data_IF_409609404778
#
_entry.id   IF_409609404778
#
_cell.length_a   1.000
_cell.length_b   1.000
_cell.length_c   1.000
_cell.angle_alpha   90.00
_cell.angle_beta   90.00
_cell.angle_gamma   90.00
#
_symmetry.space_group_name_H-M   'P 1'
#
loop_
_entity.id
_entity.type
_entity.pdbx_description
1 polymer ?
#
# COMPACT_ATOMS: atom_id res chain seq x y z
N UNK A 1 -4.15 -21.18 25.73
CA UNK A 1 -2.82 -21.00 25.46
C UNK A 1 -2.10 -21.75 24.38
N UNK A 2 -2.30 -21.97 23.56
CA UNK A 2 -1.16 -23.36 22.29
C UNK A 2 -0.78 -22.41 21.30
N UNK A 3 0.53 -22.23 21.35
CA UNK A 3 1.57 -21.81 20.72
C UNK A 3 2.26 -22.40 19.30
N UNK A 4 1.24 -23.94 18.93
CA UNK A 4 1.48 -24.48 17.54
C UNK A 4 1.05 -24.54 16.60
N UNK A 5 1.71 -23.78 15.77
CA UNK A 5 0.79 -23.78 13.97
C UNK A 5 1.38 -22.59 14.03
N UNK A 6 2.45 -21.92 13.96
CA UNK A 6 3.71 -20.89 13.18
C UNK A 6 3.49 -21.51 11.54
N UNK A 7 2.77 -21.23 11.08
CA UNK A 7 2.09 -21.76 9.84
C UNK A 7 3.85 -20.64 9.10
N UNK A 8 4.16 -21.73 8.21
CA UNK A 8 5.65 -21.16 7.61
C UNK A 8 5.24 -20.52 6.84
N UNK A 9 4.07 -20.43 5.61
CA UNK A 9 3.63 -19.81 4.69
C UNK A 9 3.29 -18.45 5.19
N UNK A 10 3.55 -18.28 6.15
CA UNK A 10 2.93 -16.55 6.56
C UNK A 10 4.40 -15.54 5.87
N UNK A 11 5.33 -16.50 7.02
CA UNK A 11 6.61 -15.03 6.87
C UNK A 11 6.90 -14.52 5.21
N UNK A 12 6.89 -15.18 4.10
CA UNK A 12 7.13 -15.29 3.42
C UNK A 12 5.88 -13.25 2.81
N UNK A 13 4.85 -13.21 3.49
CA UNK A 13 3.46 -12.71 3.12
C UNK A 13 3.61 -11.53 4.14
N UNK A 14 4.26 -11.76 5.63
CA UNK A 14 4.53 -10.88 6.49
C UNK A 14 5.72 -9.99 6.16
N UNK A 15 6.98 -10.34 5.52
CA UNK A 15 7.87 -9.89 4.72
C UNK A 15 7.75 -8.93 3.32
N UNK A 16 6.76 -9.71 2.46
CA UNK A 16 6.62 -8.91 0.97
C UNK A 16 4.98 -9.40 0.71
N UNK A 17 4.17 -8.48 1.18
CA UNK A 17 2.58 -8.88 0.58
C UNK A 17 2.76 -8.82 -1.26
N UNK A 18 1.93 -9.71 -1.57
CA UNK A 18 1.58 -9.97 -2.54
C UNK A 18 0.54 -10.20 -3.04
N UNK A 19 -0.14 -9.73 -4.30
CA UNK A 19 -1.59 -9.85 -4.48
C UNK A 19 -2.04 -10.90 -4.88
N UNK A 20 -2.31 -12.25 -4.47
CA UNK A 20 -2.62 -13.87 -5.31
C UNK A 20 -3.78 -13.58 -5.64
N UNK A 21 -3.68 -13.23 -7.49
CA UNK A 21 -4.27 -13.08 -8.70
C UNK A 21 -5.10 -14.75 -8.26
N UNK A 22 -6.72 -14.79 -7.50
CA UNK A 22 -7.49 -16.03 -7.44
C UNK A 22 -8.43 -15.47 -8.45
N UNK A 23 -8.25 -16.72 -9.33
CA UNK A 23 -9.25 -16.56 -10.43
C UNK A 23 -10.61 -17.37 -9.91
N UNK A 24 -10.62 -17.93 -9.06
CA UNK A 24 -11.94 -18.31 -8.34
C UNK A 24 -12.52 -17.50 -8.12
N UNK A 25 -12.26 -16.80 -7.13
CA UNK A 25 -12.28 -15.21 -6.82
C UNK A 25 -13.11 -14.12 -7.64
N UNK A 26 -12.31 -14.10 -8.64
CA UNK A 26 -12.31 -12.81 -10.11
C UNK A 26 -13.56 -13.87 -10.61
N UNK A 27 -14.37 -14.54 -10.54
CA UNK A 27 -15.38 -15.70 -11.41
C UNK A 27 -16.64 -15.38 -10.19
N UNK A 28 -16.63 -15.09 -8.79
CA UNK A 28 -17.74 -14.98 -8.26
C UNK A 28 -17.78 -13.41 -7.81
N UNK A 29 -16.93 -12.51 -8.49
CA UNK A 29 -16.87 -11.25 -8.62
C UNK A 29 -17.66 -10.56 -9.13
N UNK A 30 -17.51 -11.85 -10.98
CA UNK A 30 -17.95 -11.69 -12.25
C UNK A 30 -19.22 -11.77 -11.88
N UNK A 31 -19.85 -12.77 -11.34
CA UNK A 31 -21.35 -13.48 -11.73
C UNK A 31 -21.84 -12.83 -10.35
N UNK A 32 -21.45 -12.17 -9.21
CA UNK A 32 -22.44 -11.66 -8.39
C UNK A 32 -22.52 -10.14 -8.73
N UNK A 33 -21.63 -9.44 -9.67
CA UNK A 33 -22.01 -7.89 -10.51
C UNK A 33 -23.16 -8.58 -11.76
N UNK A 34 -22.78 -9.86 -12.22
CA UNK A 34 -23.22 -9.93 -13.70
C UNK A 34 -25.24 -10.11 -12.97
N UNK A 35 -24.99 -10.79 -11.50
CA UNK A 35 -26.82 -11.00 -11.07
C UNK A 35 -27.42 -9.52 -9.80
N UNK A 36 -26.15 -9.10 -10.08
CA UNK A 36 -26.57 -7.24 -9.13
C UNK A 36 -27.28 -6.43 -10.48
N UNK A 37 -26.62 -6.55 -12.08
CA UNK A 37 -26.93 -5.79 -12.81
C UNK A 37 -28.80 -6.50 -13.60
N UNK A 38 -28.85 -7.72 -13.02
CA UNK A 38 -29.87 -7.99 -13.57
C UNK A 38 -31.42 -8.05 -12.97
N UNK A 39 -30.84 -7.83 -11.38
CA UNK A 39 -31.21 -7.51 -10.14
C UNK A 39 -31.89 -5.80 -10.48
N UNK A 40 -31.11 -4.87 -10.97
CA UNK A 40 -31.12 -3.60 -10.77
C UNK A 40 -32.39 -3.53 -12.68
N UNK A 41 -32.17 -4.27 -13.31
CA UNK A 41 -32.59 -4.56 -14.99
C UNK A 41 -34.46 -4.40 -14.18
N UNK A 42 -34.38 -5.82 -13.40
CA UNK A 42 -36.06 -6.46 -13.13
C UNK A 42 -36.21 -5.96 -11.72
N UNK A 43 -35.48 -5.04 -11.47
CA UNK A 43 -36.15 -4.01 -10.33
C UNK A 43 -37.32 -2.88 -10.23
N UNK A 44 -38.39 -3.41 -9.71
CA UNK A 44 -39.81 -2.43 -10.07
C UNK A 44 -39.85 -1.70 -9.14
N UNK A 45 -38.44 0.00 -8.99
CA UNK A 45 -38.22 1.37 -8.32
C UNK A 45 -39.52 2.34 -9.12
N UNK A 46 -40.78 1.59 -9.74
CA UNK A 46 -41.71 2.49 -9.68
C UNK A 46 -42.59 3.16 -8.52
N UNK A 47 -42.74 1.97 -7.24
CA UNK A 47 -43.79 2.14 -6.60
C UNK A 47 -43.43 3.48 -5.53
N UNK A 48 -42.24 3.95 -5.45
CA UNK A 48 -41.33 4.93 -4.60
C UNK A 48 -40.55 5.14 -5.71
N UNK A 49 -40.71 6.04 -6.65
CA UNK A 49 -38.96 6.23 -7.33
C UNK A 49 -38.31 7.47 -7.42
N UNK A 50 -38.89 8.50 -6.41
CA UNK A 50 -38.39 9.71 -5.48
C UNK A 50 -37.11 8.75 -4.45
N UNK A 51 -37.49 8.09 -3.51
CA UNK A 51 -36.59 7.35 -2.33
C UNK A 51 -35.80 6.43 -3.49
N UNK A 52 -36.36 5.44 -4.65
CA UNK A 52 -35.50 4.87 -4.92
C UNK A 52 -34.20 6.09 -5.83
N UNK A 53 -34.22 7.04 -6.61
CA UNK A 53 -33.65 7.60 -7.08
C UNK A 53 -32.55 8.18 -5.73
N UNK A 54 -32.85 8.89 -4.75
CA UNK A 54 -32.26 9.50 -3.54
C UNK A 54 -31.41 8.55 -3.08
N UNK A 55 -31.98 7.05 -2.91
CA UNK A 55 -30.69 6.57 -2.35
C UNK A 55 -29.61 6.12 -3.45
N UNK A 56 -29.93 5.99 -5.00
CA UNK A 56 -28.94 5.76 -6.09
C UNK A 56 -28.38 6.82 -6.40
N UNK A 57 -28.20 8.02 -5.89
CA UNK A 57 -27.67 8.91 -5.73
C UNK A 57 -26.51 8.97 -4.39
N UNK A 58 -27.49 8.52 -3.46
CA UNK A 58 -26.10 8.77 -2.51
C UNK A 58 -25.17 7.39 -1.98
N UNK A 59 -25.57 6.08 -3.15
CA UNK A 59 -24.85 5.28 -3.54
C UNK A 59 -23.66 5.65 -4.87
N UNK A 60 -24.00 6.24 -5.34
CA UNK A 60 -23.59 6.64 -6.31
C UNK A 60 -22.06 7.55 -5.63
N UNK A 61 -22.47 8.75 -5.06
CA UNK A 61 -21.41 9.32 -4.62
C UNK A 61 -20.80 9.09 -3.06
N UNK A 62 -21.46 7.95 -2.58
CA UNK A 62 -19.97 6.94 -1.62
C UNK A 62 -19.36 6.59 -2.62
N UNK A 63 -19.36 6.07 -3.68
CA UNK A 63 -18.66 5.25 -4.13
C UNK A 63 -17.57 6.16 -4.95
N UNK A 64 -18.44 7.12 -5.92
CA UNK A 64 -17.28 8.46 -6.51
C UNK A 64 -15.88 8.98 -4.91
N UNK A 65 -16.94 8.82 -3.88
CA UNK A 65 -15.82 9.65 -3.05
C UNK A 65 -15.07 8.34 -2.31
N UNK A 66 -15.30 6.71 -2.40
CA UNK A 66 -14.21 5.82 -2.08
C UNK A 66 -13.16 5.71 -3.14
N UNK A 67 -13.36 6.20 -4.38
CA UNK A 67 -12.35 6.14 -5.17
C UNK A 67 -11.19 7.25 -5.27
N UNK A 68 -12.15 8.83 -4.98
CA UNK A 68 -11.34 9.73 -4.74
C UNK A 68 -10.70 9.33 -3.40
N UNK A 69 -11.08 8.82 -2.21
CA UNK A 69 -10.58 8.59 -1.27
C UNK A 69 -9.20 7.91 -1.44
N UNK A 70 -9.31 6.92 -2.12
CA UNK A 70 -7.90 6.30 -2.89
C UNK A 70 -6.87 6.73 -3.34
N UNK A 71 -7.41 7.90 -4.68
CA UNK A 71 -6.40 9.02 -5.16
C UNK A 71 -5.90 9.89 -4.30
N UNK A 72 -6.29 10.55 -3.30
CA UNK A 72 -5.92 11.27 -1.88
C UNK A 72 -4.72 10.54 -1.14
N UNK A 73 -4.73 9.41 -0.74
CA UNK A 73 -4.29 8.52 -0.16
C UNK A 73 -2.94 8.08 -0.26
N UNK A 74 -3.28 7.51 -2.22
CA UNK A 74 -1.90 7.49 -3.21
C UNK A 74 -0.85 8.53 -3.07
N UNK A 75 -1.07 9.91 -3.16
CA UNK A 75 -0.98 11.30 -3.51
C UNK A 75 0.20 11.47 -2.16
N UNK A 76 -0.85 11.37 -0.82
CA UNK A 76 -0.07 11.30 0.53
C UNK A 76 1.18 10.63 0.44
N UNK A 77 1.02 8.90 0.09
CA UNK A 77 2.05 8.15 0.36
C UNK A 77 3.07 8.57 -0.66
N UNK A 78 2.99 9.03 -1.71
CA UNK A 78 3.85 9.79 -2.78
C UNK A 78 4.90 11.10 -1.93
N UNK A 79 4.16 11.43 -1.76
CA UNK A 79 4.74 12.72 -1.12
C UNK A 79 5.38 12.24 0.18
N UNK A 80 4.87 11.66 0.83
CA UNK A 80 6.26 10.81 1.94
C UNK A 80 6.86 10.30 1.60
N UNK A 81 6.88 9.26 0.48
CA UNK A 81 7.99 8.48 -0.08
C UNK A 81 9.43 9.44 -0.42
N UNK A 82 8.86 10.71 -1.04
CA UNK A 82 9.88 11.72 -1.77
C UNK A 82 10.23 12.56 -0.72
N UNK A 83 10.10 12.44 0.25
CA UNK A 83 10.20 13.11 1.67
C UNK A 83 11.22 12.88 2.29
N UNK A 84 10.79 10.59 2.15
CA UNK A 84 12.08 9.99 2.60
C UNK A 84 13.27 9.35 2.24
N UNK A 85 13.19 9.82 1.08
CA UNK A 85 13.95 9.75 -0.20
C UNK A 85 15.34 9.81 0.30
N UNK A 86 15.50 11.60 0.43
CA UNK A 86 16.96 12.41 0.70
C UNK A 86 17.00 11.83 2.24
N UNK A 87 16.30 11.62 3.36
CA UNK A 87 16.50 10.94 4.48
C UNK A 87 17.89 9.89 4.68
N UNK A 88 16.76 8.76 3.63
CA UNK A 88 17.36 7.41 3.89
C UNK A 88 19.08 8.02 2.87
N UNK A 89 18.84 8.74 1.52
CA UNK A 89 20.00 8.94 0.88
C UNK A 89 21.58 9.40 1.78
N UNK A 90 21.32 10.28 2.82
CA UNK A 90 22.56 11.13 3.71
C UNK A 90 22.53 9.89 4.60
N UNK A 91 21.90 8.51 5.29
CA UNK A 91 22.75 8.00 6.11
C UNK A 91 23.69 7.13 5.17
N UNK A 92 23.50 7.20 4.17
CA UNK A 92 24.44 6.11 3.38
C UNK A 92 25.90 6.18 3.66
N UNK A 93 26.61 7.42 3.95
CA UNK A 93 28.10 7.56 4.17
C UNK A 93 28.50 7.30 5.57
N UNK A 94 27.03 7.08 6.63
CA UNK A 94 27.54 6.77 7.90
C UNK A 94 27.89 5.12 7.72
N UNK A 95 26.91 4.34 6.97
CA UNK A 95 27.00 2.74 6.78
C UNK A 95 28.13 1.99 6.87
N UNK A 96 29.58 2.98 6.07
CA UNK A 96 30.90 2.81 5.63
C UNK A 96 32.21 3.41 6.78
N UNK A 97 31.76 3.62 7.96
CA UNK A 97 32.81 4.34 8.83
C UNK A 97 33.82 3.32 8.99
N UNK A 98 35.55 4.04 9.12
CA UNK A 98 36.61 3.02 9.09
C UNK A 98 36.35 2.52 10.56
N UNK A 99 35.58 3.13 11.68
CA UNK A 99 35.62 2.59 13.08
C UNK A 99 34.03 1.50 13.23
N UNK A 100 33.83 1.08 12.14
CA UNK A 100 32.31 0.17 12.40
C UNK A 100 32.65 -1.03 11.73
N UNK A 101 32.60 -2.30 12.75
CA UNK A 101 33.29 -3.87 12.30
C UNK A 101 32.43 -4.32 10.79
N UNK A 102 33.41 -4.86 9.63
CA UNK A 102 32.99 -4.96 8.15
C UNK A 102 31.65 -5.92 8.50
N UNK A 103 31.42 -6.57 9.42
CA UNK A 103 30.00 -7.49 9.74
C UNK A 103 28.40 -6.55 9.74
N UNK A 104 29.15 -5.39 10.82
CA UNK A 104 27.94 -4.40 10.77
C UNK A 104 27.59 -3.36 9.86
N UNK A 105 28.59 -3.30 9.08
CA UNK A 105 28.62 -2.10 8.05
C UNK A 105 28.03 -3.43 7.03
N UNK A 106 28.30 -4.14 6.39
CA UNK A 106 27.46 -5.13 5.85
C UNK A 106 26.07 -5.86 6.36
N UNK A 107 25.57 -5.58 7.06
CA UNK A 107 24.64 -5.79 7.91
C UNK A 107 23.39 -4.54 7.67
N UNK A 108 24.05 -3.73 8.19
CA UNK A 108 23.51 -2.40 7.74
C UNK A 108 22.99 -1.84 6.53
N UNK A 109 23.87 -2.24 5.48
CA UNK A 109 24.08 -1.73 3.99
C UNK A 109 22.59 -3.13 3.31
N UNK A 110 22.71 -4.39 4.10
CA UNK A 110 21.27 -5.12 3.24
C UNK A 110 20.09 -4.60 4.36
N UNK A 111 20.50 -4.46 5.57
CA UNK A 111 19.07 -3.72 5.60
C UNK A 111 18.38 -2.36 5.16
N UNK A 112 19.75 -1.46 4.81
CA UNK A 112 19.82 -0.06 4.01
C UNK A 112 19.13 -0.77 2.53
N UNK A 113 19.88 -1.53 2.12
CA UNK A 113 19.01 -1.74 0.76
C UNK A 113 17.71 -2.55 0.60
N UNK A 114 17.44 -2.97 1.81
CA UNK A 114 15.86 -3.94 2.24
C UNK A 114 14.56 -3.15 2.16
N UNK A 115 15.19 -1.53 3.30
CA UNK A 115 14.31 -0.70 3.28
C UNK A 115 14.01 0.22 2.31
N UNK A 116 14.93 0.68 1.32
CA UNK A 116 14.99 1.39 0.27
C UNK A 116 13.95 0.41 -0.76
N UNK A 117 14.60 -0.87 -1.41
CA UNK A 117 13.34 -2.14 -1.73
C UNK A 117 11.96 -1.58 -1.50
N UNK A 118 11.65 -1.70 -0.58
CA UNK A 118 10.00 -1.53 0.32
C UNK A 118 9.66 -0.62 -0.15
N UNK A 119 10.22 0.72 -0.45
CA UNK A 119 10.05 2.06 -0.19
C UNK A 119 10.11 2.35 -1.82
N UNK A 120 10.20 1.92 -2.70
CA UNK A 120 10.08 1.60 -4.01
C UNK A 120 9.23 0.85 -4.77
N UNK A 121 8.99 -0.08 -3.85
CA UNK A 121 7.53 -0.56 -3.88
C UNK A 121 6.39 -0.11 -3.74
N UNK A 122 6.58 0.50 -2.16
CA UNK A 122 5.40 1.44 -2.04
C UNK A 122 4.89 2.60 -3.29
N UNK A 123 5.92 2.81 -3.71
CA UNK A 123 5.94 4.01 -5.05
C UNK A 123 5.38 3.44 -6.41
N UNK A 124 5.53 2.01 -6.11
CA UNK A 124 5.26 1.93 -7.44
C UNK A 124 3.42 0.96 -7.64
N UNK A 125 3.43 0.79 -6.61
CA UNK A 125 1.91 0.65 -5.97
C UNK A 125 1.08 1.73 -5.64
N UNK A 126 1.62 3.02 -5.04
CA UNK A 126 0.96 3.80 -5.12
C UNK A 126 0.94 4.60 -6.12
N UNK A 127 1.44 4.55 -7.39
CA UNK A 127 1.54 4.93 -8.59
C UNK A 127 0.44 4.07 -9.24
N UNK A 128 -0.03 2.91 -9.40
CA UNK A 128 -0.93 2.34 -9.88
C UNK A 128 -1.69 2.59 -9.55
N UNK A 129 -2.21 3.20 -7.84
CA UNK A 129 -3.34 3.66 -7.84
C UNK A 129 -4.04 4.89 -8.58
N UNK A 130 -2.97 5.21 -8.54
CA UNK A 130 -3.22 7.17 -9.48
C UNK A 130 -3.68 6.64 -10.99
N UNK A 131 -3.25 5.62 -11.66
CA UNK A 131 -3.12 5.77 -13.34
C UNK A 131 -4.50 5.50 -13.24
N UNK A 132 -4.87 6.13 -14.15
CA UNK A 132 -6.30 6.46 -15.20
C UNK A 132 -6.93 5.42 -15.79
N UNK A 133 -7.99 4.83 -15.20
CA UNK A 133 -8.59 4.13 -15.08
C UNK A 133 -10.06 4.43 -16.10
N UNK A 134 -10.58 3.90 -16.93
CA UNK A 134 -12.21 3.95 -17.50
C UNK A 134 -13.05 4.34 -15.91
N UNK A 135 -14.10 5.91 -16.15
CA UNK A 135 -14.77 5.24 -15.02
C UNK A 135 -16.31 5.96 -15.43
N UNK A 136 -17.15 5.06 -15.38
CA UNK A 136 -18.88 5.17 -15.84
C UNK A 136 -19.43 5.80 -14.98
N UNK A 137 -19.18 7.54 -15.73
CA UNK A 137 -20.10 8.68 -15.13
C UNK A 137 -21.37 8.73 -15.89
N UNK A 138 -22.54 9.31 -15.58
CA UNK A 138 -23.50 9.41 -15.94
C UNK A 138 -23.74 10.54 -16.51
N UNK A 139 -23.70 10.86 -18.08
CA UNK A 139 -23.56 12.06 -18.49
C UNK A 139 -25.12 12.85 -18.54
N UNK A 140 -25.02 14.01 -18.68
CA UNK A 140 -26.01 15.17 -19.30
C UNK A 140 -27.48 14.45 -20.49
N UNK A 141 -26.52 13.89 -20.83
CA UNK A 141 -27.63 12.50 -22.21
C UNK A 141 -28.22 11.35 -21.34
N UNK A 142 -27.73 11.11 -20.68
CA UNK A 142 -27.98 9.97 -19.76
C UNK A 142 -29.43 10.56 -19.16
N UNK A 143 -29.21 11.81 -18.69
CA UNK A 143 -29.95 12.33 -18.34
C UNK A 143 -31.38 12.89 -18.73
N UNK A 144 -31.13 13.40 -20.10
CA UNK A 144 -32.14 14.19 -20.91
C UNK A 144 -33.39 12.35 -21.90
N UNK A 145 -32.50 10.97 -22.00
CA UNK A 145 -32.82 10.02 -22.40
C UNK A 145 -33.59 9.34 -21.60
N UNK A 146 -33.40 9.62 -20.07
CA UNK A 146 -34.44 8.97 -19.19
C UNK A 146 -35.58 9.71 -18.60
N UNK A 147 -35.44 11.03 -19.15
CA UNK A 147 -36.35 12.14 -19.26
C UNK A 147 -37.78 11.71 -20.26
N UNK A 148 -37.01 11.20 -21.75
CA UNK A 148 -38.30 10.45 -22.76
C UNK A 148 -38.61 9.51 -22.41
N UNK A 149 -38.60 8.91 -21.31
CA UNK A 149 -39.13 7.52 -20.49
C UNK A 149 -40.29 7.79 -19.65
N UNK A 150 -41.04 6.84 -19.89
CA UNK A 150 -42.55 6.90 -19.05
C UNK A 150 -42.40 7.25 -17.12
N UNK A 151 -41.28 6.46 -16.63
CA UNK A 151 -40.82 6.71 -15.60
C UNK A 151 -39.46 7.08 -15.37
N UNK A 152 -39.00 8.48 -15.20
CA UNK A 152 -38.00 8.87 -15.86
C UNK A 152 -36.96 9.30 -14.54
N UNK A 153 -37.74 9.27 -13.36
CA UNK A 153 -36.61 9.55 -12.06
C UNK A 153 -36.27 7.52 -11.72
N UNK A 154 -36.70 6.57 -12.13
CA UNK A 154 -36.65 5.04 -11.89
C UNK A 154 -35.63 4.88 -13.16
N UNK A 155 -35.88 5.31 -14.03
CA UNK A 155 -34.91 4.74 -15.11
C UNK A 155 -33.03 5.44 -14.70
N UNK A 156 -33.36 6.62 -14.62
CA UNK A 156 -32.31 7.81 -13.88
C UNK A 156 -31.82 6.55 -12.67
N UNK A 157 -32.28 5.99 -11.41
CA UNK A 157 -31.85 5.80 -10.83
C UNK A 157 -31.17 4.11 -11.06
N UNK A 158 -32.06 3.29 -12.21
CA UNK A 158 -31.38 2.22 -12.65
C UNK A 158 -29.73 2.19 -13.63
N UNK A 159 -29.57 3.61 -14.22
CA UNK A 159 -28.76 3.96 -14.40
C UNK A 159 -27.29 4.36 -13.75
N UNK A 160 -28.08 5.62 -12.50
CA UNK A 160 -26.73 5.37 -11.59
C UNK A 160 -26.20 4.20 -10.90
N UNK A 161 -27.00 3.13 -10.76
CA UNK A 161 -26.36 1.92 -9.81
C UNK A 161 -26.35 1.13 -10.66
N UNK A 162 -26.50 0.95 -12.70
CA UNK A 162 -25.62 0.49 -13.65
C UNK A 162 -24.32 1.11 -13.51
N UNK A 163 -24.14 2.10 -13.73
CA UNK A 163 -22.91 3.01 -13.50
C UNK A 163 -21.66 2.65 -12.20
N UNK A 164 -22.51 2.58 -11.33
CA UNK A 164 -21.70 1.93 -9.54
C UNK A 164 -21.20 0.74 -10.01
N UNK A 165 -21.52 -0.02 -10.26
CA UNK A 165 -21.84 -1.84 -10.72
C UNK A 165 -20.46 -1.52 -11.41
N UNK A 166 -20.69 -0.99 -12.93
CA UNK A 166 -19.33 -0.69 -13.49
C UNK A 166 -18.21 -0.49 -12.75
N UNK A 167 -18.04 0.35 -12.02
CA UNK A 167 -16.82 0.93 -11.04
C UNK A 167 -16.24 0.15 -10.33
N UNK A 168 -17.28 -0.92 -9.62
CA UNK A 168 -16.88 -1.51 -8.34
C UNK A 168 -15.53 -2.39 -9.13
N UNK A 169 -14.99 -3.25 -10.33
CA UNK A 169 -13.94 -3.74 -10.17
C UNK A 169 -12.69 -2.61 -10.38
N UNK A 170 -13.30 -1.34 -11.15
CA UNK A 170 -11.37 -0.14 -11.21
C UNK A 170 -11.35 0.24 -9.66
N UNK A 171 -12.80 0.51 -8.91
CA UNK A 171 -12.50 0.99 -7.69
C UNK A 171 -12.06 0.46 -6.72
N UNK A 172 -12.01 -1.08 -6.78
CA UNK A 172 -11.63 -2.00 -5.78
C UNK A 172 -10.36 -2.64 -5.88
N UNK A 173 -9.83 -2.48 -7.38
CA UNK A 173 -8.54 -2.50 -7.78
C UNK A 173 -7.27 -1.22 -7.56
N UNK A 174 -8.55 -0.16 -6.91
CA UNK A 174 -7.43 1.12 -6.26
C UNK A 174 -7.20 0.96 -4.86
N UNK A 175 -8.11 0.53 -4.41
CA UNK A 175 -8.64 0.42 -3.33
C UNK A 175 -7.38 -0.99 -2.24
N UNK A 176 -7.39 -1.84 -3.23
CA UNK A 176 -6.06 -3.17 -3.20
C UNK A 176 -4.70 -2.38 -3.27
N UNK A 177 -4.32 -1.64 -4.53
CA UNK A 177 -2.98 -1.13 -5.22
C UNK A 177 -2.65 -0.24 -3.45
N UNK A 178 -3.77 0.56 -2.29
CA UNK A 178 -3.71 1.63 -1.85
C UNK A 178 -2.92 0.82 -0.58
N UNK A 179 -3.87 0.01 -0.34
CA UNK A 179 -3.78 -1.93 1.02
C UNK A 179 -1.91 -2.14 0.76
N UNK A 180 -1.58 -2.14 -0.28
CA UNK A 180 -0.30 -3.09 -0.31
C UNK A 180 0.75 -1.79 -0.25
N UNK A 181 -0.07 -0.48 -0.77
CA UNK A 181 0.84 0.66 -0.47
C UNK A 181 1.24 0.79 0.51
N UNK A 182 -0.08 1.06 1.23
CA UNK A 182 0.24 1.18 3.06
C UNK A 182 0.95 -0.05 3.65
N UNK A 183 1.29 -1.39 3.49
CA UNK A 183 1.54 -2.47 4.21
C UNK A 183 3.11 -2.27 3.31
N UNK A 184 3.90 -2.05 2.00
CA UNK A 184 5.09 -1.95 1.94
C UNK A 184 5.66 -0.90 2.78
N UNK A 185 5.17 0.33 2.85
CA UNK A 185 5.17 2.36 3.37
C UNK A 185 5.26 1.79 4.76
N UNK A 186 4.77 0.79 5.63
CA UNK A 186 5.15 0.53 6.63
C UNK A 186 6.02 -0.22 7.13
N UNK A 187 6.47 -1.28 6.41
CA UNK A 187 8.08 -2.09 6.63
C UNK A 187 8.79 -1.53 5.85
N UNK A 188 9.09 -0.29 5.53
CA UNK A 188 10.23 0.57 5.00
C UNK A 188 10.49 1.48 6.31
N UNK A 189 9.35 2.10 6.78
CA UNK A 189 9.65 3.19 8.13
C UNK A 189 10.21 1.95 9.38
N UNK A 190 9.69 0.89 9.14
CA UNK A 190 10.45 -0.43 10.51
C UNK A 190 11.58 -0.40 10.15
N UNK A 191 11.62 -0.80 8.65
CA UNK A 191 13.18 -1.79 8.57
C UNK A 191 14.18 0.16 8.66
N UNK A 192 13.73 1.10 8.47
CA UNK A 192 14.47 2.46 8.51
C UNK A 192 14.65 2.73 10.17
N UNK A 193 13.54 2.43 10.98
CA UNK A 193 13.81 2.49 12.10
C UNK A 193 14.53 1.30 12.85
N UNK A 194 14.80 -0.18 12.16
CA UNK A 194 15.62 -0.65 13.20
C UNK A 194 17.00 -0.18 12.39
N UNK A 195 17.71 0.58 11.11
CA UNK A 195 18.31 0.54 10.96
C UNK A 195 18.82 1.86 11.80
N UNK A 196 18.14 2.74 11.98
CA UNK A 196 18.43 3.99 13.02
C UNK A 196 19.19 3.28 14.40
N UNK A 197 18.25 2.39 14.98
CA UNK A 197 18.44 1.74 16.07
C UNK A 197 19.68 1.37 16.32
N UNK A 198 20.10 0.34 15.07
CA UNK A 198 22.00 -0.31 14.86
C UNK A 198 22.53 0.46 15.47
N UNK A 199 22.40 1.92 14.29
CA UNK A 199 23.32 2.82 14.31
C UNK A 199 23.58 4.01 15.69
N UNK A 200 22.67 3.73 16.42
CA UNK A 200 22.38 4.70 17.59
C UNK A 200 22.93 3.40 18.53
N UNK A 201 22.96 2.49 18.77
CA UNK A 201 23.62 1.81 19.56
C UNK A 201 25.22 1.15 19.43
N UNK A 202 25.47 1.35 18.14
CA UNK A 202 26.88 1.02 17.73
C UNK A 202 27.96 1.80 18.34
N UNK A 203 27.94 2.94 18.51
CA UNK A 203 28.83 3.57 19.51
C UNK A 203 28.92 3.49 21.13
N UNK A 204 27.64 3.23 21.40
CA UNK A 204 27.54 2.70 22.96
C UNK A 204 28.42 1.14 22.99
N UNK A 205 27.88 0.12 21.91
CA UNK A 205 28.81 -1.04 21.81
C UNK A 205 30.12 -0.83 22.21
N UNK A 206 30.34 -0.08 20.99
CA UNK A 206 31.96 -0.14 20.85
C UNK A 206 32.81 0.48 22.16
N UNK A 207 32.13 1.92 22.81
CA UNK A 207 32.36 2.17 24.12
C UNK A 207 32.52 0.98 25.57
N UNK A 208 31.91 -0.01 25.40
CA UNK A 208 31.67 -0.95 26.36
C UNK A 208 32.80 -2.17 25.80
N UNK A 209 33.18 -2.12 24.41
CA UNK A 209 33.77 -2.93 24.13
C UNK A 209 35.40 -2.36 24.57
N UNK A 210 35.79 -1.57 24.42
CA UNK A 210 36.63 -0.68 24.58
C UNK A 210 36.91 -0.62 26.56
N UNK A 211 36.07 -0.53 27.33
CA UNK A 211 36.27 -1.07 28.57
C UNK A 211 36.45 -1.97 28.96
N UNK A 212 36.16 -2.82 28.61
CA UNK A 212 36.57 -4.41 28.70
C UNK A 212 37.69 -5.11 27.83
N UNK A 213 38.14 -4.58 26.99
CA UNK A 213 39.44 -4.68 26.65
C UNK A 213 40.28 -3.87 26.34
N UNK A 214 41.29 -2.83 27.47
CA UNK A 214 42.14 -1.90 28.05
C UNK A 214 43.05 -2.42 26.95
N UNK A 215 44.01 -3.84 27.24
CA UNK A 215 45.74 -3.53 27.21
C UNK A 215 45.61 -5.31 26.31
N UNK A 216 45.26 -4.49 24.62
CA UNK A 216 46.39 -5.64 23.76
C UNK A 216 47.30 -4.04 22.87
N UNK A 217 47.55 -3.88 23.66
CA UNK A 217 48.85 -2.96 22.57
C UNK A 217 50.33 -3.04 23.54
N UNK A 218 51.39 -3.80 23.33
CA UNK A 218 52.80 -3.42 23.49
C UNK A 218 53.32 -4.81 24.60
N UNK A 219 53.75 -5.31 23.95
CA UNK A 219 54.82 -6.55 24.46
C UNK A 219 55.71 -7.14 23.31
N UNK A 220 55.00 -6.77 22.01
CA UNK A 220 56.15 -7.45 20.95
C UNK A 220 57.05 -6.13 20.34
N UNK A 221 57.96 -4.82 20.82
CA UNK A 221 59.11 -4.27 20.42
C UNK A 221 60.01 -4.80 21.40
N UNK A 222 60.57 -4.79 21.81
CA UNK A 222 61.62 -5.19 22.37
C UNK A 222 62.69 -6.18 22.19
N UNK A 223 62.75 -6.93 20.43
CA UNK A 223 63.97 -7.86 20.49
C UNK A 223 64.19 -7.52 19.39
N UNK A 224 64.54 -6.50 18.09
CA UNK A 224 64.69 -5.99 17.53
C UNK A 224 65.72 -4.89 16.59
N UNK A 225 66.31 -4.68 17.74
CA UNK A 225 67.54 -4.00 17.53
C UNK A 225 68.59 -4.13 18.48
N UNK A 226 69.91 -5.27 18.05
CA UNK A 226 71.19 -5.09 18.58
C UNK A 226 72.14 -3.57 19.15
#
# INVERSE_FOLDING_TARGET
MSFKEFHWRSLPQLMWPFVKEDKEKDRLDDELYGGLKDAIVSAGLEKDSDAALEEARRIYDAELERSRGADTKAGIYLAAITALVPVLASLLGNLWGEKTPALLGCLSLVVFALSMLYLVRAGGWAFKTLKVSVSNQTSPKDISVSWDKPNPKQELAKRLCRAVIANYRGVNAKVLCIKMAHQFLLRAFLTFALLLAIQAISPIGQAAVKSLLPDAKLSVSRRAFA
#
